data_IF_038149113944
#
_entry.id   IF_038149113944
#
_cell.length_a   1.000
_cell.length_b   1.000
_cell.length_c   1.000
_cell.angle_alpha   90.00
_cell.angle_beta   90.00
_cell.angle_gamma   90.00
#
_symmetry.space_group_name_H-M   'P 1'
#
loop_
_entity.id
_entity.type
_entity.pdbx_description
1 polymer ?
#
# COMPACT_ATOMS: atom_id res chain seq x y z
N UNK A 1 -34.17 -76.84 -5.46
CA UNK A 1 -33.88 -77.89 -4.66
C UNK A 1 -32.65 -78.27 -5.97
N UNK A 2 -31.90 -79.60 -5.55
CA UNK A 2 -30.41 -79.95 -6.20
C UNK A 2 -29.16 -79.07 -5.84
N UNK A 3 -28.44 -79.44 -4.98
CA UNK A 3 -27.31 -80.07 -4.37
C UNK A 3 -26.10 -80.47 -5.46
N UNK A 4 -25.34 -80.17 -4.76
CA UNK A 4 -23.67 -80.26 -4.67
C UNK A 4 -23.39 -81.52 -5.18
N UNK A 5 -22.34 -82.22 -4.94
CA UNK A 5 -20.74 -81.38 -4.77
C UNK A 5 -19.34 -81.37 -5.52
N UNK A 6 -18.11 -80.95 -5.47
CA UNK A 6 -16.99 -81.37 -5.26
C UNK A 6 -16.00 -80.63 -4.92
N UNK A 7 -15.43 -80.85 -3.61
CA UNK A 7 -14.40 -80.75 -3.32
C UNK A 7 -12.65 -81.32 -4.04
N UNK A 8 -11.97 -80.03 -4.46
CA UNK A 8 -10.36 -80.81 -4.45
C UNK A 8 -9.39 -79.76 -3.96
N UNK A 9 -8.79 -80.75 -3.25
CA UNK A 9 -7.98 -80.04 -2.38
C UNK A 9 -6.18 -79.71 -3.04
N UNK A 10 -5.57 -78.38 -2.70
CA UNK A 10 -5.12 -78.08 -3.35
C UNK A 10 -3.87 -77.25 -2.51
N UNK A 11 -3.11 -77.87 -1.85
CA UNK A 11 -1.77 -77.48 -1.35
C UNK A 11 -0.72 -76.83 -2.09
N UNK A 12 -0.46 -75.92 -1.97
CA UNK A 12 1.03 -74.71 -2.39
C UNK A 12 1.23 -74.07 -1.40
N UNK A 13 2.14 -75.03 -1.06
CA UNK A 13 3.80 -74.47 -0.03
C UNK A 13 4.56 -73.07 -0.78
N UNK A 14 4.61 -72.57 0.40
CA UNK A 14 5.45 -71.84 0.33
C UNK A 14 6.64 -71.62 -0.54
N UNK A 15 6.50 -70.24 -1.18
CA UNK A 15 8.00 -69.05 -1.18
C UNK A 15 7.65 -68.08 -0.44
N UNK A 16 8.33 -68.37 0.58
CA UNK A 16 8.93 -67.18 1.18
C UNK A 16 9.71 -66.64 0.09
N UNK A 17 9.48 -65.56 -0.07
CA UNK A 17 10.45 -64.64 -0.43
C UNK A 17 11.12 -63.99 0.70
N UNK A 18 11.67 -64.78 1.32
CA UNK A 18 12.87 -63.47 1.96
C UNK A 18 13.37 -62.18 0.98
N UNK A 19 12.17 -61.40 0.68
CA UNK A 19 13.12 -59.64 0.67
C UNK A 19 14.04 -59.45 1.98
N UNK A 20 15.48 -60.29 1.32
CA UNK A 20 16.33 -59.31 2.13
C UNK A 20 16.12 -57.55 2.12
N UNK A 21 15.61 -57.10 3.40
CA UNK A 21 15.68 -55.68 3.76
C UNK A 21 17.12 -55.17 3.38
N UNK A 22 17.59 -54.75 2.14
CA UNK A 22 18.98 -54.39 1.93
C UNK A 22 18.64 -53.12 2.77
N UNK A 23 18.94 -52.37 3.92
CA UNK A 23 19.33 -51.49 4.43
C UNK A 23 19.89 -50.31 3.41
N UNK A 24 18.81 -49.49 2.91
CA UNK A 24 18.75 -48.24 1.80
C UNK A 24 20.08 -47.53 3.00
N UNK A 25 21.14 -47.43 2.07
CA UNK A 25 22.19 -46.43 2.56
C UNK A 25 21.56 -45.00 2.30
N UNK A 26 21.26 -44.16 3.44
CA UNK A 26 20.98 -42.91 3.85
C UNK A 26 21.37 -42.12 2.51
N UNK A 27 20.95 -41.25 1.66
CA UNK A 27 21.59 -40.39 0.95
C UNK A 27 21.79 -39.45 1.51
N UNK A 28 22.22 -38.35 1.15
CA UNK A 28 22.59 -36.94 1.02
C UNK A 28 21.66 -36.13 1.35
N UNK A 29 20.43 -36.60 0.22
CA UNK A 29 19.22 -35.46 0.28
C UNK A 29 18.44 -36.31 1.58
N UNK A 30 18.36 -37.01 1.75
CA UNK A 30 17.66 -37.92 3.25
C UNK A 30 18.34 -37.47 4.28
N UNK A 31 19.68 -37.40 4.53
CA UNK A 31 20.06 -36.45 5.77
C UNK A 31 19.83 -35.06 6.03
N UNK A 32 19.51 -34.19 4.59
CA UNK A 32 19.30 -32.47 4.12
C UNK A 32 18.02 -32.51 4.89
N UNK A 33 16.87 -33.64 4.07
CA UNK A 33 15.41 -33.74 4.65
C UNK A 33 15.13 -33.82 6.28
N UNK A 34 15.99 -34.44 7.02
CA UNK A 34 16.22 -34.71 8.50
C UNK A 34 16.36 -33.48 8.96
N UNK A 35 17.29 -32.85 8.44
CA UNK A 35 18.06 -31.37 9.20
C UNK A 35 16.56 -30.58 9.17
N UNK A 36 16.28 -30.06 7.84
CA UNK A 36 14.78 -29.43 7.20
C UNK A 36 13.71 -29.55 8.52
N UNK A 37 13.56 -31.33 8.87
CA UNK A 37 12.64 -31.09 9.80
C UNK A 37 13.07 -30.98 10.72
N UNK A 38 14.02 -31.01 11.46
CA UNK A 38 14.69 -30.61 12.62
C UNK A 38 15.00 -28.77 12.90
N UNK A 39 14.87 -28.40 11.55
CA UNK A 39 15.16 -26.71 11.87
C UNK A 39 13.51 -26.54 13.02
N UNK A 40 13.89 -24.84 13.22
CA UNK A 40 13.01 -24.38 14.06
C UNK A 40 12.35 -22.95 13.38
N UNK A 41 12.43 -22.76 12.44
CA UNK A 41 12.28 -22.24 11.00
C UNK A 41 12.33 -22.35 9.68
N UNK A 42 11.71 -21.49 8.87
CA UNK A 42 12.50 -21.45 7.17
C UNK A 42 13.06 -20.26 7.30
N UNK A 43 14.33 -20.10 6.97
CA UNK A 43 15.09 -18.93 6.89
C UNK A 43 15.99 -18.98 5.44
N UNK A 44 16.37 -17.69 5.24
CA UNK A 44 16.80 -16.97 3.98
C UNK A 44 18.64 -17.33 4.20
N UNK A 45 19.05 -16.88 3.32
CA UNK A 45 20.48 -17.71 2.87
C UNK A 45 21.24 -16.61 4.01
N UNK A 46 20.99 -16.03 4.68
CA UNK A 46 21.69 -15.08 5.43
C UNK A 46 20.83 -14.49 6.86
N UNK A 47 20.98 -14.56 7.91
CA UNK A 47 20.56 -14.19 9.08
C UNK A 47 21.15 -13.77 10.04
N UNK A 48 20.33 -12.76 10.71
CA UNK A 48 20.65 -11.97 11.98
C UNK A 48 21.83 -11.17 12.06
N UNK A 49 22.31 -10.42 12.78
CA UNK A 49 23.51 -9.08 13.00
C UNK A 49 24.49 -9.82 11.93
N UNK A 50 25.17 -10.72 11.68
CA UNK A 50 26.13 -11.49 11.41
C UNK A 50 26.13 -12.00 10.27
N UNK A 51 24.97 -12.48 9.52
CA UNK A 51 24.47 -12.68 8.26
C UNK A 51 24.63 -14.50 8.10
N UNK A 52 24.41 -15.15 9.29
CA UNK A 52 24.71 -16.47 9.29
C UNK A 52 23.99 -17.23 8.37
N UNK A 53 24.43 -18.18 7.77
CA UNK A 53 23.86 -19.38 7.03
C UNK A 53 23.55 -20.32 8.15
N UNK A 54 21.92 -20.49 7.94
CA UNK A 54 21.52 -22.14 9.02
C UNK A 54 21.55 -23.05 8.88
N UNK A 55 21.84 -24.34 9.68
CA UNK A 55 22.18 -25.52 9.42
C UNK A 55 21.19 -25.52 8.36
N UNK A 56 19.24 -25.52 9.01
CA UNK A 56 17.78 -25.66 7.99
C UNK A 56 18.77 -25.38 6.55
N UNK A 57 18.86 -24.05 6.46
CA UNK A 57 19.31 -23.65 4.77
C UNK A 57 19.94 -24.29 4.23
N UNK A 58 21.02 -24.36 4.81
CA UNK A 58 22.05 -25.30 4.16
C UNK A 58 21.95 -26.60 3.78
N UNK A 59 20.73 -27.28 4.31
CA UNK A 59 20.26 -28.16 4.41
C UNK A 59 19.12 -28.24 2.95
N UNK A 60 18.50 -27.00 2.87
CA UNK A 60 17.55 -26.43 2.00
C UNK A 60 18.57 -26.48 0.73
N UNK A 61 19.58 -25.41 0.71
CA UNK A 61 20.40 -25.92 -0.91
C UNK A 61 20.97 -26.99 -1.26
N UNK A 62 20.96 -28.37 -0.41
CA UNK A 62 21.45 -29.88 -0.64
C UNK A 62 19.85 -29.95 -1.51
N UNK A 63 19.28 -30.18 -0.95
CA UNK A 63 17.64 -30.44 -1.01
C UNK A 63 17.33 -29.77 -2.92
N UNK A 64 17.63 -28.32 -2.36
CA UNK A 64 17.50 -27.51 -3.85
C UNK A 64 18.20 -28.04 -5.35
N UNK A 65 19.63 -28.75 -4.66
CA UNK A 65 20.54 -28.86 -6.10
C UNK A 65 20.19 -30.65 -6.16
N UNK A 66 19.78 -31.22 -5.46
CA UNK A 66 19.90 -32.76 -5.81
C UNK A 66 18.57 -33.26 -5.66
N UNK A 67 17.73 -33.18 -4.89
CA UNK A 67 16.20 -33.63 -4.61
C UNK A 67 15.89 -34.14 -6.19
N UNK A 68 15.31 -35.11 -6.20
CA UNK A 68 14.00 -35.20 -7.54
C UNK A 68 12.67 -34.72 -7.27
N UNK A 69 12.33 -33.96 -8.53
CA UNK A 69 10.90 -33.86 -8.23
C UNK A 69 10.17 -34.13 -7.85
N UNK A 70 9.79 -35.54 -7.60
CA UNK A 70 8.84 -36.71 -7.28
C UNK A 70 9.07 -36.40 -5.71
N UNK A 71 10.57 -36.16 -5.05
CA UNK A 71 10.48 -36.55 -3.44
C UNK A 71 10.83 -35.01 -3.09
N UNK A 72 10.74 -34.14 -4.23
CA UNK A 72 9.63 -32.78 -3.27
C UNK A 72 8.74 -32.78 -3.46
N UNK A 73 7.55 -32.85 -4.30
CA UNK A 73 5.86 -33.21 -4.05
C UNK A 73 5.90 -33.79 -2.97
N UNK A 74 6.22 -35.07 -2.85
CA UNK A 74 6.20 -35.49 -1.73
C UNK A 74 6.79 -35.02 -0.81
N UNK A 75 7.50 -34.00 -0.01
CA UNK A 75 7.76 -33.37 0.86
C UNK A 75 6.50 -32.63 0.91
N UNK A 76 6.25 -31.90 -0.39
CA UNK A 76 4.88 -30.61 0.13
C UNK A 76 3.40 -31.25 0.85
N UNK A 77 3.65 -33.07 0.50
CA UNK A 77 2.21 -33.78 1.31
C UNK A 77 3.24 -33.93 2.77
N UNK A 78 4.22 -33.50 3.84
CA UNK A 78 4.67 -34.13 4.87
C UNK A 78 4.43 -33.27 6.25
N UNK A 79 4.24 -33.92 7.13
CA UNK A 79 3.36 -33.20 8.29
C UNK A 79 3.89 -32.20 8.95
N UNK A 80 5.48 -32.30 8.92
CA UNK A 80 6.23 -31.31 9.00
C UNK A 80 6.13 -29.69 8.25
N UNK A 81 5.75 -28.44 8.85
CA UNK A 81 5.40 -27.32 8.15
C UNK A 81 6.56 -26.85 7.19
N UNK A 82 7.78 -27.12 7.86
CA UNK A 82 8.97 -26.13 7.68
C UNK A 82 9.77 -26.80 6.11
N UNK A 83 9.10 -28.54 6.17
CA UNK A 83 9.72 -29.30 5.13
C UNK A 83 8.84 -29.15 3.95
N UNK A 84 7.58 -28.79 4.31
CA UNK A 84 6.47 -28.26 3.39
C UNK A 84 7.25 -27.48 2.76
N UNK A 85 7.15 -26.14 3.67
CA UNK A 85 7.73 -24.56 2.87
C UNK A 85 9.01 -24.76 1.88
N UNK A 86 9.64 -25.58 2.89
CA UNK A 86 11.16 -25.49 1.71
C UNK A 86 11.00 -26.08 0.56
N UNK A 87 10.15 -27.27 0.58
CA UNK A 87 9.97 -27.87 -0.45
C UNK A 87 9.36 -27.34 -1.71
N UNK A 88 8.24 -26.45 -1.21
CA UNK A 88 7.71 -25.48 -2.33
C UNK A 88 8.48 -24.83 -3.05
N UNK A 89 9.30 -24.04 -1.73
CA UNK A 89 10.59 -22.89 -2.69
C UNK A 89 11.65 -23.70 -3.48
N UNK A 90 11.86 -24.72 -3.33
CA UNK A 90 12.66 -25.59 -3.91
C UNK A 90 11.79 -26.31 -5.77
N UNK A 91 10.85 -26.16 -5.32
CA UNK A 91 10.07 -26.74 -6.68
C UNK A 91 10.30 -25.31 -7.55
N UNK A 92 9.48 -24.19 -6.63
CA UNK A 92 9.45 -22.98 -7.15
C UNK A 92 10.69 -22.03 -8.08
N UNK A 93 11.94 -22.64 -7.84
CA UNK A 93 13.70 -22.66 -8.49
C UNK A 93 13.67 -23.48 -8.92
N UNK A 94 13.10 -24.52 -9.31
CA UNK A 94 14.36 -25.41 -10.45
C UNK A 94 12.67 -26.25 -11.31
N UNK A 95 11.32 -25.91 -10.97
CA UNK A 95 10.75 -26.40 -12.06
C UNK A 95 9.74 -26.11 -12.48
N UNK A 96 8.75 -25.89 -14.07
CA UNK A 96 8.00 -25.17 -14.08
C UNK A 96 6.88 -25.34 -13.47
N UNK A 97 6.01 -24.12 -13.10
CA UNK A 97 5.27 -24.03 -12.09
C UNK A 97 3.41 -24.84 -12.52
N UNK A 98 3.62 -25.05 -13.53
CA UNK A 98 2.45 -26.15 -14.09
C UNK A 98 3.18 -27.49 -13.52
N UNK A 99 4.28 -28.42 -13.37
CA UNK A 99 4.33 -29.53 -13.27
C UNK A 99 3.81 -29.80 -11.78
N UNK A 100 3.17 -28.80 -11.01
CA UNK A 100 3.38 -28.69 -9.47
C UNK A 100 1.63 -27.80 -9.08
N UNK A 101 1.13 -27.22 -10.46
CA UNK A 101 -0.01 -26.62 -10.00
C UNK A 101 -1.02 -27.23 -9.71
N UNK A 102 -1.46 -28.16 -9.74
CA UNK A 102 -2.41 -28.95 -8.95
C UNK A 102 -2.65 -29.58 -8.21
N UNK A 103 -1.77 -29.82 -7.81
CA UNK A 103 -1.02 -30.74 -6.05
C UNK A 103 -1.28 -28.99 -5.24
N UNK A 104 -0.39 -27.93 -5.09
CA UNK A 104 -0.22 -27.11 -4.68
C UNK A 104 -1.66 -26.14 -4.94
N UNK A 105 -2.82 -26.20 -6.08
CA UNK A 105 -4.12 -25.78 -5.91
C UNK A 105 -4.53 -26.44 -5.11
N UNK A 106 -4.69 -27.91 -4.58
CA UNK A 106 -5.30 -28.45 -3.91
C UNK A 106 -5.29 -28.37 -2.18
N UNK A 107 -3.62 -27.84 -2.15
CA UNK A 107 -3.18 -27.42 -0.78
C UNK A 107 -3.03 -26.28 -0.29
N UNK A 108 -3.75 -25.29 -1.11
CA UNK A 108 -3.67 -23.62 -0.83
C UNK A 108 -4.51 -23.30 0.23
N UNK A 109 -5.06 -23.92 0.55
CA UNK A 109 -6.24 -24.01 1.74
C UNK A 109 -5.67 -24.01 3.48
N UNK A 110 -3.76 -24.69 3.03
CA UNK A 110 -3.28 -25.25 4.29
C UNK A 110 -2.94 -23.97 5.34
N UNK A 111 -3.75 -23.59 6.46
CA UNK A 111 -3.63 -22.47 7.31
C UNK A 111 -2.15 -22.82 8.34
N UNK A 112 -1.51 -23.94 8.26
CA UNK A 112 -0.87 -24.30 9.26
C UNK A 112 0.48 -23.30 9.01
N UNK A 113 1.17 -22.86 10.20
CA UNK A 113 2.20 -21.92 10.58
C UNK A 113 3.37 -22.43 10.54
N UNK A 114 4.67 -21.22 10.36
CA UNK A 114 5.61 -21.31 9.97
C UNK A 114 6.34 -19.82 10.67
N UNK A 115 7.38 -20.43 11.34
CA UNK A 115 8.44 -18.61 11.30
C UNK A 115 9.33 -18.66 10.21
N UNK A 116 9.15 -17.78 9.55
CA UNK A 116 10.38 -16.89 8.59
C UNK A 116 10.82 -16.23 9.11
N UNK A 117 12.21 -16.32 8.03
CA UNK A 117 13.42 -15.16 9.02
C UNK A 117 13.96 -15.00 7.36
N UNK A 118 14.09 -13.96 7.01
CA UNK A 118 14.97 -13.21 6.07
C UNK A 118 15.78 -11.98 6.65
N UNK A 119 17.29 -12.05 6.55
CA UNK A 119 17.84 -11.02 7.01
C UNK A 119 17.72 -11.15 8.41
N UNK A 120 17.83 -9.52 9.11
CA UNK A 120 17.04 -9.32 10.48
C UNK A 120 15.56 -9.49 10.99
N UNK A 121 14.94 -9.96 9.66
CA UNK A 121 13.24 -9.86 9.44
C UNK A 121 13.26 -11.25 9.83
N UNK A 122 11.97 -11.40 10.59
CA UNK A 122 11.42 -12.47 11.12
C UNK A 122 10.07 -12.06 11.16
N UNK A 123 8.91 -13.01 10.56
CA UNK A 123 7.91 -13.14 10.81
C UNK A 123 6.75 -14.42 10.68
N UNK A 124 5.45 -14.28 11.16
CA UNK A 124 5.06 -15.74 10.98
C UNK A 124 4.33 -15.68 9.98
N UNK A 125 4.38 -16.91 8.95
CA UNK A 125 3.72 -17.34 7.72
C UNK A 125 2.51 -18.66 7.57
N UNK A 126 1.41 -18.83 6.93
CA UNK A 126 0.82 -19.75 6.80
C UNK A 126 1.16 -20.78 5.52
N UNK A 127 1.56 -21.97 5.65
CA UNK A 127 1.73 -22.75 3.95
C UNK A 127 1.16 -22.05 2.85
N UNK A 128 -0.42 -21.93 3.35
CA UNK A 128 -1.02 -21.54 1.76
C UNK A 128 -0.90 -20.28 1.39
N UNK A 129 -0.19 -19.46 2.09
CA UNK A 129 0.13 -18.12 1.47
C UNK A 129 1.30 -18.02 1.05
N UNK A 130 2.29 -19.13 1.58
CA UNK A 130 3.39 -19.39 0.69
C UNK A 130 3.24 -19.96 -0.68
N UNK A 131 2.19 -20.95 -0.69
CA UNK A 131 1.68 -22.22 -2.19
C UNK A 131 1.26 -21.40 -2.65
N UNK A 132 0.52 -19.46 -2.10
CA UNK A 132 -0.40 -19.01 -3.07
C UNK A 132 1.08 -17.68 -4.06
N UNK A 133 2.09 -17.47 -3.19
CA UNK A 133 3.34 -16.78 -3.72
C UNK A 133 3.94 -17.49 -4.37
N UNK A 134 4.18 -18.82 -4.50
CA UNK A 134 5.13 -19.60 -5.44
C UNK A 134 4.22 -20.16 -6.71
N UNK A 135 2.82 -19.58 -6.82
CA UNK A 135 2.26 -20.00 -7.95
C UNK A 135 2.10 -18.69 -8.47
N UNK A 136 1.45 -17.71 -8.26
CA UNK A 136 1.01 -16.51 -9.07
C UNK A 136 2.26 -15.34 -9.56
N UNK A 137 3.20 -15.77 -9.22
CA UNK A 137 4.19 -15.57 -10.31
C UNK A 137 4.15 -16.74 -11.17
N UNK A 138 4.41 -15.74 -12.42
CA UNK A 138 4.76 -16.32 -13.99
C UNK A 138 4.09 -17.51 -14.05
N UNK A 139 2.50 -17.47 -13.55
CA UNK A 139 1.41 -18.45 -13.92
C UNK A 139 0.60 -17.73 -15.50
N UNK A 140 -0.01 -18.18 -16.28
CA UNK A 140 -1.14 -18.22 -17.04
C UNK A 140 -2.01 -17.40 -16.70
N UNK A 141 -3.35 -16.22 -17.21
CA UNK A 141 -4.36 -16.05 -17.14
C UNK A 141 -5.47 -16.89 -16.10
N UNK A 142 -5.62 -17.95 -16.90
CA UNK A 142 -6.14 -19.22 -16.33
C UNK A 142 -6.09 -19.66 -15.29
N UNK A 143 -4.76 -19.55 -15.18
CA UNK A 143 -4.44 -20.56 -13.62
C UNK A 143 -4.53 -19.00 -12.20
N UNK A 144 -4.07 -18.43 -12.88
CA UNK A 144 -4.39 -16.73 -12.34
C UNK A 144 -6.11 -16.58 -11.24
N UNK A 145 -7.20 -17.26 -12.61
CA UNK A 145 -8.55 -17.28 -12.75
C UNK A 145 -9.04 -18.15 -11.42
N UNK A 146 -8.44 -19.42 -11.96
CA UNK A 146 -8.50 -20.55 -10.88
C UNK A 146 -7.47 -20.57 -9.20
N UNK A 147 -6.35 -19.93 -9.40
CA UNK A 147 -5.96 -19.46 -7.88
C UNK A 147 -7.20 -19.24 -7.05
N UNK A 148 -7.50 -17.48 -7.77
CA UNK A 148 -8.32 -16.79 -7.26
C UNK A 148 -10.13 -17.40 -6.76
N UNK A 149 -10.17 -17.75 -8.11
CA UNK A 149 -11.61 -19.22 -7.79
C UNK A 149 -11.57 -20.06 -6.71
N UNK A 150 -10.48 -20.81 -6.59
CA UNK A 150 -10.00 -21.59 -4.95
C UNK A 150 -10.06 -20.67 -3.74
N UNK A 151 -9.72 -19.42 -3.83
CA UNK A 151 -9.05 -18.98 -2.68
C UNK A 151 -10.63 -18.05 -1.86
N UNK A 152 -11.50 -17.94 -3.53
CA UNK A 152 -12.89 -17.46 -2.74
C UNK A 152 -13.45 -18.53 -2.37
N UNK A 153 -13.99 -19.55 -2.93
CA UNK A 153 -14.97 -20.47 -3.06
C UNK A 153 -14.34 -21.49 -1.55
N UNK A 154 -13.31 -21.42 -1.26
CA UNK A 154 -12.73 -22.35 0.08
C UNK A 154 -12.90 -21.69 1.57
N UNK A 155 -13.35 -22.29 2.44
CA UNK A 155 -12.78 -21.26 3.26
C UNK A 155 -11.72 -21.50 4.36
N UNK A 156 -11.39 -20.54 3.84
CA UNK A 156 -9.62 -20.11 4.85
C UNK A 156 -9.49 -18.99 5.30
N UNK A 157 -8.45 -18.77 6.13
CA UNK A 157 -7.78 -17.48 6.55
C UNK A 157 -6.80 -17.07 6.49
N UNK A 158 -6.38 -17.15 4.82
CA UNK A 158 -5.16 -16.86 4.54
C UNK A 158 -4.79 -15.31 4.17
N UNK A 159 -3.71 -14.69 4.50
CA UNK A 159 -3.69 -13.49 3.59
C UNK A 159 -3.80 -13.20 2.39
N UNK A 160 -3.87 -14.43 1.61
CA UNK A 160 -3.57 -14.53 -0.18
C UNK A 160 -5.45 -13.82 -0.11
N UNK A 161 -6.04 -14.37 0.55
CA UNK A 161 -7.15 -14.30 0.28
C UNK A 161 -7.69 -12.81 0.41
N UNK A 162 -7.21 -12.25 1.50
CA UNK A 162 -7.60 -10.37 1.65
C UNK A 162 -6.89 -9.84 0.30
N UNK A 163 -4.94 -10.57 0.19
CA UNK A 163 -5.37 -9.91 -1.12
C UNK A 163 -5.73 -10.19 -2.24
N UNK A 164 -6.13 -11.20 -2.80
CA UNK A 164 -7.31 -11.17 -3.44
C UNK A 164 -8.82 -10.38 -3.66
N UNK A 165 -8.92 -10.45 -2.49
CA UNK A 165 -10.24 -9.38 -2.09
C UNK A 165 -10.33 -7.91 -2.53
N UNK A 166 -8.54 -7.36 -2.37
CA UNK A 166 -8.52 -6.27 -2.11
C UNK A 166 -8.22 -5.92 -3.67
N UNK A 167 -6.87 -6.70 -4.55
CA UNK A 167 -6.68 -5.96 -5.82
C UNK A 167 -6.71 -6.97 -7.01
N UNK A 168 -7.98 -7.92 -6.53
CA UNK A 168 -8.22 -8.55 -7.88
C UNK A 168 -9.50 -7.96 -8.39
N UNK A 169 -10.12 -8.16 -9.93
CA UNK A 169 -11.32 -7.90 -10.40
C UNK A 169 -12.13 -9.36 -10.45
N UNK A 170 -12.36 -9.68 -9.22
CA UNK A 170 -13.38 -10.53 -8.88
C UNK A 170 -14.97 -10.66 -9.76
N UNK A 171 -14.94 -12.06 -10.33
CA UNK A 171 -16.02 -12.09 -10.79
C UNK A 171 -17.31 -11.98 -9.97
N UNK A 172 -18.44 -11.48 -10.80
CA UNK A 172 -19.64 -11.08 -10.15
C UNK A 172 -20.36 -12.63 -9.76
N UNK A 173 -20.49 -14.03 -10.02
CA UNK A 173 -20.29 -15.04 -9.58
C UNK A 173 -19.90 -15.37 -7.75
N UNK A 174 -19.15 -14.35 -7.19
CA UNK A 174 -18.27 -14.99 -6.08
C UNK A 174 -19.33 -13.96 -5.46
N UNK A 175 -20.13 -12.85 -5.43
CA UNK A 175 -20.74 -11.80 -4.95
C UNK A 175 -21.05 -12.60 -3.78
N UNK A 176 -21.99 -13.43 -4.07
CA UNK A 176 -22.71 -14.19 -2.55
C UNK A 176 -21.28 -14.84 -1.30
N UNK A 177 -20.51 -15.09 -1.66
CA UNK A 177 -19.82 -15.45 -1.21
C UNK A 177 -18.87 -14.25 -0.23
N UNK A 178 -18.56 -13.17 -1.08
CA UNK A 178 -17.92 -11.91 -0.72
C UNK A 178 -18.63 -11.27 0.19
N UNK A 179 -20.24 -11.15 -0.04
CA UNK A 179 -21.42 -10.96 0.98
C UNK A 179 -21.22 -11.53 2.73
N UNK A 180 -20.74 -13.41 2.23
CA UNK A 180 -20.59 -14.13 3.95
C UNK A 180 -19.46 -13.06 4.26
N UNK A 181 -18.34 -13.28 3.70
CA UNK A 181 -16.77 -12.74 4.36
C UNK A 181 -17.12 -11.20 4.83
N UNK A 182 -17.81 -10.34 4.14
CA UNK A 182 -18.05 -8.79 4.67
C UNK A 182 -19.18 -9.14 5.98
N UNK A 183 -20.59 -9.84 6.26
CA UNK A 183 -20.71 -10.01 7.50
C UNK A 183 -20.02 -10.55 8.48
N UNK A 184 -19.16 -11.49 8.34
CA UNK A 184 -17.85 -12.38 9.42
C UNK A 184 -17.34 -11.09 9.75
N UNK A 185 -17.42 -9.92 9.12
CA UNK A 185 -16.25 -8.75 9.62
C UNK A 185 -14.97 -8.60 8.56
N UNK A 186 -14.95 -9.30 7.81
CA UNK A 186 -13.82 -8.86 6.59
C UNK A 186 -13.86 -7.92 5.52
N UNK A 187 -13.14 -6.87 6.33
CA UNK A 187 -12.93 -5.45 5.75
C UNK A 187 -12.57 -5.48 4.15
N UNK A 188 -11.67 -6.14 3.73
CA UNK A 188 -11.32 -6.59 2.28
C UNK A 188 -12.90 -7.02 1.50
N UNK A 189 -13.23 -8.37 2.15
CA UNK A 189 -14.40 -8.86 1.16
C UNK A 189 -15.94 -7.48 1.17
N UNK A 190 -15.74 -6.29 2.21
CA UNK A 190 -16.76 -5.02 2.14
C UNK A 190 -16.30 -4.46 1.07
N UNK A 191 -15.12 -4.22 1.16
CA UNK A 191 -14.38 -3.46 -0.54
C UNK A 191 -14.97 -4.19 -1.30
N UNK A 192 -14.39 -5.73 -1.77
CA UNK A 192 -15.28 -6.14 -2.75
C UNK A 192 -16.70 -6.44 -3.31
N UNK A 193 -17.21 -6.61 -2.36
CA UNK A 193 -18.88 -6.21 -2.52
C UNK A 193 -19.38 -4.60 -2.56
N UNK A 194 -18.60 -3.48 -2.60
CA UNK A 194 -19.09 -2.39 -2.85
C UNK A 194 -18.37 -1.88 -4.49
N UNK A 195 -17.69 -2.55 -4.95
CA UNK A 195 -17.23 -2.46 -6.67
C UNK A 195 -18.44 -3.01 -7.11
N UNK A 196 -19.27 -3.79 -6.74
CA UNK A 196 -20.13 -4.13 -7.86
C UNK A 196 -21.57 -3.04 -7.64
N UNK A 197 -21.90 -2.16 -6.32
CA UNK A 197 -22.01 -0.78 -6.47
C UNK A 197 -23.84 -1.25 -6.57
N UNK A 198 -24.19 -2.03 -5.81
CA UNK A 198 -25.06 -2.67 -5.45
C UNK A 198 -26.19 -2.21 -4.14
N UNK A 199 -27.41 -1.94 -5.21
CA UNK A 199 -28.40 -1.24 -3.89
C UNK A 199 -28.69 -1.68 -2.36
N UNK A 200 -28.76 -3.54 -2.81
CA UNK A 200 -28.98 -4.69 -1.14
C UNK A 200 -27.70 -4.43 -0.47
N UNK A 201 -26.97 -4.00 -0.94
CA UNK A 201 -25.09 -3.76 -0.30
C UNK A 201 -25.42 -2.62 1.05
N UNK A 202 -26.05 -1.80 1.09
CA UNK A 202 -26.06 -0.76 0.91
C UNK A 202 -26.45 -1.06 2.99
N UNK A 203 -27.03 -1.68 3.51
CA UNK A 203 -27.30 -2.17 4.89
C UNK A 203 -26.22 -3.21 5.21
N UNK A 204 -25.83 -3.79 4.55
CA UNK A 204 -24.26 -4.28 4.73
C UNK A 204 -22.94 -3.14 5.13
N UNK A 205 -22.72 -2.29 4.61
CA UNK A 205 -21.79 -1.31 4.41
C UNK A 205 -22.08 -0.23 5.84
N UNK A 206 -23.40 -0.13 6.12
CA UNK A 206 -23.44 0.79 7.13
C UNK A 206 -23.21 0.32 8.31
N UNK A 207 -23.62 -1.02 8.71
CA UNK A 207 -23.65 -1.78 9.69
C UNK A 207 -21.73 -2.12 10.07
N UNK A 208 -21.00 -1.71 8.83
CA UNK A 208 -19.97 -2.15 9.26
C UNK A 208 -19.46 -0.97 9.30
N UNK A 209 -19.65 0.28 9.99
CA UNK A 209 -19.00 1.46 9.84
C UNK A 209 -18.15 1.75 11.12
N UNK A 210 -18.90 0.92 12.10
CA UNK A 210 -18.30 0.75 14.15
C UNK A 210 -16.78 0.14 13.93
N UNK A 211 -16.63 -1.16 13.22
CA UNK A 211 -15.63 -2.15 13.57
C UNK A 211 -14.89 -1.68 11.92
N UNK A 212 -15.24 -1.13 10.94
CA UNK A 212 -14.16 -1.21 10.00
C UNK A 212 -14.22 0.08 9.46
N UNK A 213 -14.39 1.52 9.82
CA UNK A 213 -14.41 2.80 9.65
C UNK A 213 -13.44 2.97 8.22
N UNK A 214 -12.42 2.62 8.32
CA UNK A 214 -11.87 2.99 7.11
C UNK A 214 -12.46 2.38 5.63
N UNK A 215 -12.51 1.07 5.52
CA UNK A 215 -13.02 0.24 4.70
C UNK A 215 -14.19 0.75 4.15
N UNK A 216 -15.20 1.19 5.19
CA UNK A 216 -16.50 1.88 4.82
C UNK A 216 -16.83 3.28 4.09
N UNK A 217 -15.99 3.95 4.63
CA UNK A 217 -15.63 5.49 3.49
C UNK A 217 -14.75 4.98 2.32
N UNK A 218 -14.02 4.25 2.35
CA UNK A 218 -13.74 3.78 1.04
C UNK A 218 -15.09 3.12 0.23
N UNK A 219 -15.58 2.56 0.60
CA UNK A 219 -17.14 1.82 0.18
C UNK A 219 -17.89 3.43 -0.34
N UNK A 220 -18.04 3.81 0.43
CA UNK A 220 -19.04 4.97 0.42
C UNK A 220 -18.36 6.04 -0.55
N UNK A 221 -16.91 6.65 -0.80
CA UNK A 221 -16.50 6.84 -1.86
C UNK A 221 -16.36 6.56 -3.01
N UNK A 222 -16.26 5.07 -3.30
CA UNK A 222 -16.44 4.29 -4.43
C UNK A 222 -18.41 4.30 -5.31
N UNK A 223 -19.22 4.63 -4.59
CA UNK A 223 -20.75 4.91 -4.93
C UNK A 223 -21.35 5.16 -3.82
N UNK A 224 -21.21 6.67 -4.07
CA UNK A 224 -21.98 7.77 -3.25
C UNK A 224 -23.31 7.53 -2.78
N UNK A 225 -24.01 7.52 -1.87
CA UNK A 225 -25.69 7.34 -2.58
C UNK A 225 -26.40 8.60 -0.64
N UNK A 226 -27.36 9.18 -1.17
CA UNK A 226 -27.74 9.79 -0.09
C UNK A 226 -28.06 8.86 1.34
N UNK A 227 -28.48 7.82 1.40
CA UNK A 227 -28.45 7.04 2.77
C UNK A 227 -26.98 6.54 3.68
N UNK A 228 -25.96 7.22 2.69
CA UNK A 228 -24.25 6.79 3.30
C UNK A 228 -23.90 8.23 3.78
N UNK A 229 -24.95 9.71 3.23
CA UNK A 229 -24.36 10.42 3.86
C UNK A 229 -24.22 11.00 5.04
N UNK A 230 -25.19 10.38 5.83
CA UNK A 230 -26.20 10.03 7.21
C UNK A 230 -25.26 9.83 7.78
N UNK A 231 -24.11 8.48 7.65
CA UNK A 231 -22.94 7.96 8.10
C UNK A 231 -22.00 9.05 8.38
N UNK A 232 -21.51 9.50 7.55
CA UNK A 232 -20.65 11.16 7.60
C UNK A 232 -20.70 11.71 8.21
N UNK A 233 -21.78 12.22 8.57
CA UNK A 233 -22.39 13.29 9.31
C UNK A 233 -21.99 12.57 10.87
N UNK A 234 -22.46 11.58 11.14
CA UNK A 234 -22.57 10.65 12.12
C UNK A 234 -21.26 10.71 13.04
N UNK A 235 -20.32 10.22 11.96
CA UNK A 235 -19.16 9.71 11.96
C UNK A 235 -18.27 11.02 12.09
N UNK A 236 -18.68 12.26 11.70
CA UNK A 236 -17.83 13.90 11.72
C UNK A 236 -17.62 14.09 13.34
N UNK A 237 -18.16 14.07 14.01
CA UNK A 237 -18.23 14.61 15.27
C UNK A 237 -16.83 13.31 16.24
N UNK A 238 -17.40 12.45 16.39
CA UNK A 238 -15.85 10.96 16.47
C UNK A 238 -14.57 11.76 16.09
N UNK A 239 -14.77 11.78 14.30
CA UNK A 239 -13.13 11.62 13.46
C UNK A 239 -12.74 13.23 13.72
N UNK A 240 -13.49 14.45 14.36
CA UNK A 240 -12.99 16.24 14.73
C UNK A 240 -12.48 16.10 16.34
N UNK A 241 -12.62 14.80 17.06
CA UNK A 241 -12.24 14.81 18.75
C UNK A 241 -10.53 14.13 18.79
N UNK A 242 -10.47 13.16 17.94
CA UNK A 242 -8.98 12.44 17.35
C UNK A 242 -8.33 13.79 17.48
N UNK A 243 -7.07 13.30 18.71
CA UNK A 243 -5.97 13.83 18.82
C UNK A 243 -4.24 13.49 18.03
N UNK A 244 -4.48 12.67 17.16
CA UNK A 244 -3.98 11.51 16.33
C UNK A 244 -4.61 11.49 14.96
N UNK A 245 -3.23 12.18 13.89
CA UNK A 245 -3.49 11.68 12.92
C UNK A 245 -3.78 9.73 12.07
N UNK A 246 -4.46 10.04 11.29
CA UNK A 246 -5.12 8.58 10.89
C UNK A 246 -5.60 8.23 9.54
N UNK A 247 -5.36 7.45 8.85
CA UNK A 247 -5.67 7.12 7.49
C UNK A 247 -7.66 7.03 7.17
N UNK A 248 -7.63 6.72 8.23
CA UNK A 248 -9.13 6.44 8.46
C UNK A 248 -9.76 8.35 8.54
N UNK A 249 -9.14 9.11 8.71
CA UNK A 249 -9.85 10.32 8.62
C UNK A 249 -9.56 10.89 7.16
N UNK A 250 -8.60 10.68 6.58
CA UNK A 250 -8.20 10.72 5.42
C UNK A 250 -9.57 10.00 4.22
N UNK A 251 -9.66 8.99 4.27
CA UNK A 251 -10.66 7.89 3.82
C UNK A 251 -12.26 8.81 3.58
N UNK A 252 -12.18 9.23 5.05
CA UNK A 252 -13.62 10.21 5.44
C UNK A 252 -14.18 11.29 4.56
N UNK A 253 -12.71 12.21 4.38
CA UNK A 253 -12.81 13.64 3.47
C UNK A 253 -13.10 13.15 1.93
N UNK A 254 -12.15 11.88 1.57
CA UNK A 254 -11.96 11.56 0.28
C UNK A 254 -14.17 10.97 -0.03
N UNK A 255 -14.57 9.68 0.84
CA UNK A 255 -15.98 10.13 0.91
C UNK A 255 -16.61 11.07 0.53
N UNK A 256 -16.68 12.11 1.50
CA UNK A 256 -17.53 13.01 1.54
C UNK A 256 -17.40 13.84 0.45
N UNK A 257 -15.94 13.85 -0.36
CA UNK A 257 -16.01 15.09 -1.67
C UNK A 257 -16.83 14.04 -2.66
N UNK A 258 -16.54 12.73 -2.61
CA UNK A 258 -17.70 12.16 -3.56
C UNK A 258 -18.36 12.24 -4.00
N UNK A 259 -19.40 12.93 -2.56
CA UNK A 259 -20.53 13.35 -3.08
C UNK A 259 -20.63 14.32 -4.26
N UNK A 260 -19.46 15.36 -4.35
CA UNK A 260 -19.98 16.63 -5.59
C UNK A 260 -21.18 17.60 -5.38
N UNK A 261 -21.50 17.69 -4.47
CA UNK A 261 -22.67 18.54 -3.54
C UNK A 261 -22.57 19.77 -2.32
N UNK A 262 -23.47 20.49 -2.26
CA UNK A 262 -23.90 21.40 -1.47
C UNK A 262 -23.47 20.87 0.06
N UNK A 263 -23.93 20.14 0.35
CA UNK A 263 -24.04 18.87 1.74
C UNK A 263 -22.28 18.75 1.91
N UNK A 264 -21.53 17.77 0.99
CA UNK A 264 -19.75 17.70 0.92
C UNK A 264 -19.43 18.94 1.13
N UNK A 265 -19.63 20.13 0.92
CA UNK A 265 -19.32 21.78 0.98
C UNK A 265 -19.46 21.88 2.36
N UNK A 266 -20.58 21.95 2.61
CA UNK A 266 -21.36 22.06 4.54
C UNK A 266 -20.46 21.27 5.77
N UNK A 267 -20.20 20.13 5.29
CA UNK A 267 -19.55 19.05 6.17
C UNK A 267 -18.34 19.65 6.15
N UNK A 268 -17.21 20.49 4.72
CA UNK A 268 -16.24 20.78 5.18
C UNK A 268 -15.91 22.19 5.93
N UNK A 269 -16.56 22.97 5.52
CA UNK A 269 -16.99 24.16 6.04
C UNK A 269 -16.66 24.18 7.61
N UNK A 270 -17.52 22.97 8.02
CA UNK A 270 -17.32 23.19 9.59
C UNK A 270 -15.26 22.87 10.35
N UNK A 271 -14.93 22.71 9.60
CA UNK A 271 -13.21 22.17 9.47
C UNK A 271 -12.77 23.95 9.18
N UNK A 272 -12.78 24.01 7.98
CA UNK A 272 -12.30 25.68 7.41
C UNK A 272 -13.02 26.87 8.62
N UNK A 273 -14.12 27.00 9.33
CA UNK A 273 -14.64 27.23 9.23
C UNK A 273 -13.91 27.39 11.89
N UNK A 274 -13.94 26.12 12.04
CA UNK A 274 -13.33 25.83 13.10
C UNK A 274 -12.15 26.54 13.29
N UNK A 275 -11.41 26.22 14.81
CA UNK A 275 -10.44 26.98 14.83
C UNK A 275 -9.18 25.76 15.75
N UNK A 276 -8.14 25.78 16.36
CA UNK A 276 -7.20 24.78 16.31
C UNK A 276 -7.86 24.02 17.96
N UNK A 277 -8.04 25.03 18.59
CA UNK A 277 -8.71 24.74 19.90
C UNK A 277 -9.98 23.68 19.89
N UNK A 278 -11.17 24.25 18.71
CA UNK A 278 -12.22 23.30 18.88
C UNK A 278 -11.84 21.68 18.13
N UNK A 279 -10.88 21.68 17.19
CA UNK A 279 -10.25 21.23 16.23
C UNK A 279 -9.36 20.68 16.54
N UNK A 280 -9.02 19.34 17.44
CA UNK A 280 -7.32 19.55 17.27
C UNK A 280 -6.86 18.50 15.56
N UNK A 281 -5.89 18.73 15.77
CA UNK A 281 -4.94 18.26 14.35
C UNK A 281 -6.07 19.19 12.70
N UNK A 282 -6.41 19.79 13.17
CA UNK A 282 -6.79 20.68 12.22
C UNK A 282 -6.24 20.98 10.64
N UNK A 283 -4.88 20.91 10.86
CA UNK A 283 -4.36 21.60 9.82
C UNK A 283 -4.05 20.27 9.09
N UNK A 284 -4.13 18.91 9.80
CA UNK A 284 -4.11 17.48 9.05
C UNK A 284 -5.68 17.46 8.04
N UNK A 285 -6.73 17.68 8.95
CA UNK A 285 -7.93 18.00 8.57
C UNK A 285 -8.30 18.85 7.27
N UNK A 286 -7.42 20.12 7.28
CA UNK A 286 -7.38 20.69 6.04
C UNK A 286 -6.62 20.00 4.96
N UNK A 287 -5.21 19.50 5.18
CA UNK A 287 -4.53 19.35 4.24
C UNK A 287 -5.58 17.64 3.33
N UNK A 288 -6.10 17.14 3.93
CA UNK A 288 -7.47 15.75 3.93
C UNK A 288 -8.56 16.38 2.78
N UNK A 289 -8.86 17.42 3.90
CA UNK A 289 -9.78 18.47 2.39
C UNK A 289 -9.54 18.89 0.99
N UNK A 290 -8.30 19.59 1.36
CA UNK A 290 -7.40 20.01 -0.01
C UNK A 290 -7.04 18.72 -0.56
N UNK A 291 -7.02 17.69 -0.41
CA UNK A 291 -6.61 16.27 -1.32
C UNK A 291 -8.17 16.02 -1.68
N UNK A 292 -8.62 15.71 -1.00
CA UNK A 292 -10.18 14.95 -1.05
C UNK A 292 -10.41 16.18 -2.73
N UNK A 293 -10.52 17.07 -2.76
CA UNK A 293 -11.45 17.73 -3.22
C UNK A 293 -10.36 18.69 -4.51
N UNK A 294 -9.18 18.06 -4.70
CA UNK A 294 -8.60 18.31 -5.63
C UNK A 294 -8.17 17.10 -6.86
N UNK A 295 -8.62 15.54 -6.18
CA UNK A 295 -8.70 14.74 -6.69
C UNK A 295 -10.35 14.52 -7.57
N UNK A 296 -10.80 15.64 -7.36
CA UNK A 296 -12.33 16.09 -8.28
C UNK A 296 -12.30 17.25 -8.64
N UNK A 297 -12.60 17.52 -10.01
CA UNK A 297 -12.67 18.74 -10.59
C UNK A 297 -14.06 19.15 -10.91
N UNK A 298 -14.14 19.35 -9.61
CA UNK A 298 -15.68 19.69 -10.05
C UNK A 298 -16.60 21.40 -9.07
N UNK A 299 -16.68 21.96 -10.01
CA UNK A 299 -17.19 23.31 -9.71
C UNK A 299 -17.40 23.72 -8.03
N UNK A 300 -18.88 22.48 -7.89
CA UNK A 300 -19.18 23.18 -6.39
C UNK A 300 -17.79 23.21 -5.59
N UNK A 301 -16.65 22.87 -5.50
CA UNK A 301 -15.93 23.32 -4.59
C UNK A 301 -14.83 24.36 -4.71
N UNK A 302 -14.96 25.26 -6.07
CA UNK A 302 -14.19 26.37 -6.00
C UNK A 302 -14.15 27.38 -5.21
N UNK A 303 -15.37 27.87 -4.60
CA UNK A 303 -14.91 29.03 -4.15
C UNK A 303 -14.63 28.36 -2.38
N UNK A 304 -14.71 27.33 -1.97
CA UNK A 304 -13.97 26.23 -0.91
C UNK A 304 -12.28 26.36 -1.18
N UNK A 305 -11.53 25.95 -2.62
CA UNK A 305 -10.43 26.29 -2.99
C UNK A 305 -10.06 27.74 -2.78
N UNK A 306 -11.01 29.12 -3.03
CA UNK A 306 -10.79 30.03 -3.04
C UNK A 306 -10.04 30.57 -1.71
N UNK A 307 -11.02 30.08 -0.66
CA UNK A 307 -11.23 30.00 0.44
C UNK A 307 -10.04 29.41 1.34
N UNK A 308 -9.76 27.83 1.04
CA UNK A 308 -8.41 27.15 1.52
C UNK A 308 -7.41 28.26 1.30
N UNK A 309 -7.16 28.63 0.00
CA UNK A 309 -5.80 29.43 -0.35
C UNK A 309 -5.86 30.86 0.44
N UNK A 310 -6.95 31.58 0.22
CA UNK A 310 -6.63 33.12 0.71
C UNK A 310 -6.57 32.89 2.08
N UNK A 311 -7.99 32.59 2.86
CA UNK A 311 -8.02 32.23 4.33
C UNK A 311 -6.91 31.89 5.23
N UNK A 312 -6.57 30.53 4.77
CA UNK A 312 -6.06 29.51 4.85
C UNK A 312 -4.45 29.42 4.81
N UNK A 313 -4.19 29.70 3.63
CA UNK A 313 -3.31 29.65 2.55
C UNK A 313 -2.59 28.16 2.35
N UNK A 314 -3.32 27.33 2.37
CA UNK A 314 -3.53 25.76 2.00
C UNK A 314 -3.97 25.88 0.09
N UNK A 315 -3.05 25.94 -0.67
CA UNK A 315 -3.21 25.64 -1.95
C UNK A 315 -1.88 24.59 -2.52
N UNK A 316 -2.32 23.81 -3.64
CA UNK A 316 -1.46 22.84 -4.55
C UNK A 316 -1.54 23.63 -5.74
N UNK A 317 -0.27 22.78 -6.12
CA UNK A 317 -0.43 23.40 -7.80
C UNK A 317 -1.26 23.03 -8.84
N UNK A 318 -1.96 22.19 -8.53
CA UNK A 318 -3.33 21.84 -9.28
C UNK A 318 -4.58 22.55 -9.23
N UNK A 319 -4.64 23.02 -8.11
CA UNK A 319 -5.45 23.67 -7.73
C UNK A 319 -5.11 25.48 -8.23
N UNK A 320 -3.61 25.78 -8.07
CA UNK A 320 -3.52 26.78 -8.60
C UNK A 320 -3.50 27.22 -10.00
N UNK A 321 -3.38 26.44 -10.90
CA UNK A 321 -3.53 26.02 -12.54
C UNK A 321 -4.59 26.21 -12.42
N UNK A 322 -5.82 25.88 -11.64
CA UNK A 322 -7.23 25.66 -12.11
C UNK A 322 -7.51 27.18 -11.58
N UNK A 323 -7.59 27.91 -10.65
CA UNK A 323 -7.80 28.70 -10.05
C UNK A 323 -7.36 30.10 -10.39
N UNK A 324 -6.13 30.13 -11.75
CA UNK A 324 -5.57 30.83 -12.51
C UNK A 324 -7.06 30.57 -13.78
N UNK A 325 -6.63 29.97 -13.86
CA UNK A 325 -7.54 29.69 -15.03
C UNK A 325 -9.20 29.98 -15.10
N UNK A 326 -9.58 30.32 -13.80
CA UNK A 326 -11.52 30.31 -13.61
C UNK A 326 -11.07 31.77 -13.49
N UNK A 327 -10.11 32.54 -12.92
CA UNK A 327 -10.15 33.99 -12.62
C UNK A 327 -8.73 34.22 -12.03
N UNK A 328 -8.39 34.86 -13.50
CA UNK A 328 -6.89 35.51 -12.97
C UNK A 328 -6.65 36.16 -12.30
N UNK A 329 -7.90 37.23 -11.99
CA UNK A 329 -7.70 38.43 -11.56
C UNK A 329 -7.60 37.89 -10.06
N UNK A 330 -8.47 37.48 -9.64
CA UNK A 330 -8.37 36.77 -7.56
C UNK A 330 -7.08 36.11 -7.88
N UNK A 331 -7.08 35.61 -8.76
CA UNK A 331 -5.09 34.33 -8.37
C UNK A 331 -4.19 35.29 -8.57
N UNK A 332 -3.97 36.53 -9.25
CA UNK A 332 -2.64 37.27 -9.23
C UNK A 332 -3.07 38.10 -7.92
N UNK A 333 -4.00 39.11 -7.23
CA UNK A 333 -4.22 39.00 -6.08
C UNK A 333 -3.74 38.48 -5.07
N UNK A 334 -4.46 36.85 -4.90
CA UNK A 334 -4.59 36.26 -3.60
C UNK A 334 -2.64 35.92 -3.68
N UNK A 335 -2.03 35.73 -5.16
CA UNK A 335 -0.67 35.30 -5.47
C UNK A 335 0.17 36.53 -4.67
N UNK A 336 -0.04 37.79 -4.90
CA UNK A 336 0.97 39.02 -3.88
C UNK A 336 0.82 38.75 -2.46
N UNK A 337 -0.61 38.54 -2.27
CA UNK A 337 -0.91 38.30 -0.79
C UNK A 337 -0.08 37.29 -0.16
N UNK A 338 -0.13 36.14 -0.68
CA UNK A 338 0.48 35.21 -0.26
C UNK A 338 2.14 35.31 -0.30
N UNK A 339 2.46 35.66 -1.62
CA UNK A 339 4.05 36.06 -1.65
C UNK A 339 4.72 36.98 -0.38
N UNK A 340 3.72 37.91 -0.56
CA UNK A 340 4.02 39.22 0.91
C UNK A 340 4.02 38.47 2.25
N UNK A 341 3.47 37.24 2.70
CA UNK A 341 3.29 36.66 3.55
C UNK A 341 3.76 35.55 3.65
N UNK A 342 4.97 34.97 3.20
CA UNK A 342 5.27 33.66 2.03
C UNK A 342 5.35 32.76 3.37
N UNK A 343 4.65 31.47 3.36
CA UNK A 343 4.73 30.81 4.87
C UNK A 343 5.29 29.81 4.32
N UNK A 344 5.93 28.77 5.25
CA UNK A 344 6.50 27.26 4.59
C UNK A 344 5.78 26.16 4.19
N UNK A 345 4.51 26.53 4.29
CA UNK A 345 3.10 25.49 3.70
C UNK A 345 3.39 25.92 2.47
N UNK A 346 3.82 26.38 1.28
CA UNK A 346 3.54 26.62 0.11
C UNK A 346 4.79 25.92 -0.71
N UNK A 347 4.30 25.07 -1.63
CA UNK A 347 5.28 23.80 -2.03
C UNK A 347 6.31 24.89 -3.13
N UNK A 348 7.60 24.77 -3.23
CA UNK A 348 8.59 25.03 -3.97
C UNK A 348 7.57 25.25 -6.16
N UNK A 349 7.04 24.03 -6.45
CA UNK A 349 6.36 24.50 -7.23
C UNK A 349 4.87 24.96 -7.30
N UNK A 350 4.49 25.11 -6.42
CA UNK A 350 3.72 26.81 -6.47
C UNK A 350 4.19 27.83 -6.18
N UNK A 351 5.09 27.87 -5.77
CA UNK A 351 6.04 29.41 -5.73
C UNK A 351 6.67 29.88 -7.10
N UNK A 352 7.45 28.49 -7.45
CA UNK A 352 7.39 29.02 -9.69
C UNK A 352 6.17 29.33 -9.91
N UNK A 353 5.52 28.56 -9.93
CA UNK A 353 3.92 29.11 -10.84
C UNK A 353 3.88 30.55 -10.24
N UNK A 354 3.49 30.84 -8.84
CA UNK A 354 3.64 32.23 -8.52
C UNK A 354 4.19 33.33 -9.20
N UNK A 355 5.68 32.56 -9.53
CA UNK A 355 6.31 33.90 -10.10
C UNK A 355 6.42 33.71 -11.74
N UNK A 356 5.72 32.87 -12.05
CA UNK A 356 5.69 32.58 -13.77
C UNK A 356 4.27 33.80 -13.97
N UNK A 357 3.39 33.75 -12.80
CA UNK A 357 2.11 34.47 -13.12
C UNK A 357 2.65 35.79 -12.92
N UNK A 358 3.21 36.29 -12.12
CA UNK A 358 3.18 37.40 -12.05
C UNK A 358 5.03 38.39 -12.94
N UNK A 359 5.66 37.54 -13.23
CA UNK A 359 6.95 38.34 -13.68
C UNK A 359 6.74 38.71 -15.53
N UNK A 360 5.12 38.18 -16.19
CA UNK A 360 5.29 39.34 -17.20
C UNK A 360 4.54 40.62 -17.22
N UNK A 361 4.05 40.84 -15.76
CA UNK A 361 3.00 41.83 -15.42
C UNK A 361 3.77 42.81 -14.43
N UNK A 362 4.77 42.11 -13.69
CA UNK A 362 5.71 43.15 -12.86
C UNK A 362 7.02 42.12 -12.32
N UNK A 363 7.98 42.30 -13.17
CA UNK A 363 9.21 41.51 -12.94
C UNK A 363 10.19 41.81 -11.65
N UNK A 364 9.87 43.37 -11.02
CA UNK A 364 10.93 43.75 -10.18
C UNK A 364 10.00 43.55 -8.71
N UNK A 365 8.71 43.02 -8.88
CA UNK A 365 8.16 42.57 -7.79
C UNK A 365 8.44 41.28 -7.20
N UNK A 366 8.59 40.42 -8.37
CA UNK A 366 9.00 39.57 -8.37
C UNK A 366 11.06 38.97 -7.57
N UNK A 367 11.89 39.72 -8.25
CA UNK A 367 12.92 39.94 -8.04
C UNK A 367 13.41 40.28 -6.65
N UNK A 368 12.06 41.28 -6.16
CA UNK A 368 12.18 41.66 -4.97
C UNK A 368 11.61 40.74 -3.77
N UNK A 369 11.01 40.25 -3.87
CA UNK A 369 10.67 38.59 -3.30
C UNK A 369 11.39 37.97 -2.78
N UNK A 370 11.97 37.48 -4.11
CA UNK A 370 13.51 36.35 -3.96
C UNK A 370 14.53 36.99 -3.48
N UNK A 371 15.05 37.98 -3.62
CA UNK A 371 15.97 38.54 -2.78
C UNK A 371 15.71 38.83 -1.43
N UNK A 372 14.30 39.17 -0.75
CA UNK A 372 13.93 39.05 0.79
C UNK A 372 13.94 37.68 0.85
N UNK A 373 13.50 36.87 0.40
CA UNK A 373 13.68 35.65 1.05
C UNK A 373 14.79 35.11 1.00
N UNK A 374 15.89 35.58 0.18
CA UNK A 374 17.34 34.57 0.48
C UNK A 374 18.08 35.48 1.19
N UNK A 375 17.64 36.99 1.55
CA UNK A 375 18.08 37.31 3.03
C UNK A 375 17.56 37.22 3.98
N UNK A 376 16.09 36.72 3.95
CA UNK A 376 16.27 35.37 5.39
C UNK A 376 17.00 34.36 5.65
N UNK A 377 17.45 33.37 5.02
CA UNK A 377 18.51 32.82 5.07
C UNK A 377 17.75 31.27 5.58
N UNK A 378 16.65 31.63 5.65
CA UNK A 378 15.89 29.99 5.59
C UNK A 378 16.09 28.73 4.99
N UNK A 379 16.33 27.73 5.72
CA UNK A 379 17.23 26.61 5.84
C UNK A 379 15.78 25.96 4.50
N UNK A 380 14.88 26.10 4.51
CA UNK A 380 13.81 25.26 3.84
C UNK A 380 13.39 25.37 2.32
N UNK A 381 14.20 26.35 1.95
CA UNK A 381 13.75 26.91 0.53
C UNK A 381 15.25 27.75 -0.17
N UNK A 382 15.71 27.99 1.01
CA UNK A 382 17.10 28.67 0.68
C UNK A 382 17.83 27.83 -1.02
N UNK A 383 18.21 26.61 -1.15
CA UNK A 383 19.10 25.98 -2.39
C UNK A 383 17.72 26.27 -3.54
N UNK A 384 16.40 26.09 -3.81
CA UNK A 384 15.63 26.66 -4.31
C UNK A 384 15.75 27.75 -5.00
N UNK A 385 15.58 29.10 -3.76
CA UNK A 385 16.06 30.20 -4.70
C UNK A 385 17.43 30.69 -5.39
N UNK A 386 18.39 29.81 -4.49
CA UNK A 386 19.98 29.82 -5.15
C UNK A 386 19.76 29.41 -6.44
N UNK A 387 19.41 28.62 -6.72
CA UNK A 387 18.52 28.11 -8.15
C UNK A 387 18.50 28.74 -9.03
N UNK A 388 16.90 29.35 -8.65
CA UNK A 388 16.88 30.01 -8.97
C UNK A 388 17.45 31.34 -9.78
N UNK A 389 18.16 32.13 -8.62
CA UNK A 389 19.33 33.04 -8.67
C UNK A 389 20.32 32.58 -9.82
N UNK A 390 20.57 31.83 -9.54
CA UNK A 390 21.90 30.99 -10.77
C UNK A 390 21.58 31.32 -11.77
N UNK A 391 20.51 30.70 -12.09
CA UNK A 391 19.91 30.85 -13.26
C UNK A 391 18.92 31.83 -14.37
N UNK A 392 19.01 33.12 -13.60
CA UNK A 392 18.67 34.29 -14.00
C UNK A 392 19.35 35.38 -12.87
N UNK A 393 20.81 35.36 -13.24
CA UNK A 393 21.33 36.40 -12.37
C UNK A 393 21.08 37.81 -12.35
N UNK A 394 20.87 38.39 -11.37
CA UNK A 394 20.12 39.46 -11.11
C UNK A 394 21.35 40.45 -9.79
N UNK A 395 21.85 41.68 -10.16
CA UNK A 395 22.14 42.47 -9.00
C UNK A 395 21.36 42.77 -7.72
N UNK A 396 20.19 42.77 -8.06
CA UNK A 396 19.28 42.73 -6.55
C UNK A 396 19.89 41.44 -5.93
N UNK A 397 19.80 40.22 -6.11
CA UNK A 397 20.25 38.67 -5.49
C UNK A 397 21.79 39.00 -4.73
N UNK A 398 22.81 40.21 -5.05
CA UNK A 398 24.29 39.89 -5.01
C UNK A 398 24.20 40.44 -3.26
N UNK A 399 23.61 41.22 -2.53
CA UNK A 399 23.60 41.55 -1.44
C UNK A 399 23.10 40.10 -0.43
N UNK A 400 21.94 39.64 -0.47
CA UNK A 400 21.41 38.78 0.10
C UNK A 400 22.07 37.42 0.35
N UNK A 401 22.49 37.42 -0.90
CA UNK A 401 23.69 36.48 -1.28
C UNK A 401 24.90 36.08 -0.34
N UNK A 402 25.74 37.79 -0.69
CA UNK A 402 26.75 37.52 0.23
C UNK A 402 26.48 37.26 2.15
N UNK A 403 25.11 38.22 2.31
CA UNK A 403 24.70 38.42 4.01
C UNK A 403 24.55 36.60 4.20
N UNK A 404 24.07 36.12 3.05
CA UNK A 404 24.28 34.27 3.59
C UNK A 404 25.16 34.14 4.23
N UNK A 405 26.18 33.93 3.27
CA UNK A 405 27.35 33.58 3.30
C UNK A 405 28.36 34.19 4.52
N UNK A 406 28.10 35.35 4.81
CA UNK A 406 28.40 35.74 5.94
C UNK A 406 28.18 35.37 7.37
N UNK A 407 26.79 35.66 7.76
CA UNK A 407 25.89 35.21 8.73
C UNK A 407 25.29 33.69 8.80
N UNK A 408 25.17 32.89 8.05
CA UNK A 408 25.03 31.52 8.18
C UNK A 408 25.99 30.57 8.54
N UNK A 409 25.90 29.83 9.80
CA UNK A 409 26.75 28.86 9.75
C UNK A 409 25.97 26.97 9.05
N UNK A 410 24.92 27.56 8.21
CA UNK A 410 24.80 26.46 7.70
C UNK A 410 25.05 26.25 6.52
N UNK A 411 25.85 24.75 6.42
CA UNK A 411 25.94 24.42 4.94
C UNK A 411 25.15 24.50 4.01
N UNK A 412 23.78 24.01 3.77
CA UNK A 412 23.08 24.34 2.83
C UNK A 412 22.27 25.97 2.75
N UNK A 413 23.10 26.53 3.52
CA UNK A 413 22.85 27.63 3.26
C UNK A 413 23.91 28.70 2.30
N UNK A 414 24.57 28.79 3.03
CA UNK A 414 25.70 29.38 2.84
C UNK A 414 26.70 28.33 1.20
N UNK A 415 27.02 27.30 1.28
CA UNK A 415 27.26 26.74 0.16
C UNK A 415 26.30 26.71 -1.18
N UNK A 416 25.14 26.72 -1.31
CA UNK A 416 24.79 27.53 -2.61
C UNK A 416 24.72 28.75 -2.22
N UNK A 417 24.84 29.59 -1.67
CA UNK A 417 24.93 31.58 -1.25
C UNK A 417 26.22 31.44 -2.23
N UNK A 418 27.20 30.84 -1.92
CA UNK A 418 28.74 30.84 -2.59
C UNK A 418 28.81 30.70 -4.04
N UNK A 419 27.98 29.41 -4.40
CA UNK A 419 28.20 28.66 -5.74
C UNK A 419 27.39 29.82 -6.71
N UNK A 420 26.59 30.44 -6.15
CA UNK A 420 25.42 31.18 -6.93
C UNK A 420 26.59 32.81 -7.49
N UNK A 421 27.15 32.76 -6.26
CA UNK A 421 27.92 34.15 -6.21
C UNK A 421 28.72 33.77 -7.72
N UNK A 422 29.66 32.75 -7.09
CA UNK A 422 30.50 32.66 -8.50
C UNK A 422 30.37 32.24 -9.42
N UNK A 423 28.83 31.91 -9.84
CA UNK A 423 28.34 31.89 -11.07
C UNK A 423 28.05 32.91 -11.60
N UNK A 424 28.34 34.42 -10.73
CA UNK A 424 28.08 35.44 -11.26
C UNK A 424 29.40 36.21 -12.36
N UNK A 425 29.43 35.48 -13.30
CA UNK A 425 30.60 36.44 -14.13
C UNK A 425 30.95 38.04 -14.63
#
# INVERSE_FOLDING_TARGET
MRNHPLRFYGLFLGALCLCTLSEAKETKVDQALKTIREAESVTSGAVGEAGIKTAGYAAYEVVTKQATREQLLACVLDENVNLRAYAAMALKERFPREDFFELLMEKLKDESEFEYRNGCIGYRMKIGDLYHQTLIDSLSIDHQVAVIDHLLTTENKLTATDLVLRESDIPERHLPRLRTLAAAGNGSALLAVAKFRRDEDKPLIIASVKAHPFECFRCIAMNPQPEYFKVLQEAQQALLAETAWSTTQREFYTAAAAYRNKDSVDLFEKVVNGTDQEIPMRSYHLDFIVSAINAIEEPVYDELKWRLWGELQRINLSNFKRLVALDETRALKLTRQTLDSLSREVSNEVLLAMFALISPKDPNYVDGVIANELGKCELTRYSFLADIATKNPKDAYIEPLFKAVETSDNPWVYLPATETLVSYK
#
